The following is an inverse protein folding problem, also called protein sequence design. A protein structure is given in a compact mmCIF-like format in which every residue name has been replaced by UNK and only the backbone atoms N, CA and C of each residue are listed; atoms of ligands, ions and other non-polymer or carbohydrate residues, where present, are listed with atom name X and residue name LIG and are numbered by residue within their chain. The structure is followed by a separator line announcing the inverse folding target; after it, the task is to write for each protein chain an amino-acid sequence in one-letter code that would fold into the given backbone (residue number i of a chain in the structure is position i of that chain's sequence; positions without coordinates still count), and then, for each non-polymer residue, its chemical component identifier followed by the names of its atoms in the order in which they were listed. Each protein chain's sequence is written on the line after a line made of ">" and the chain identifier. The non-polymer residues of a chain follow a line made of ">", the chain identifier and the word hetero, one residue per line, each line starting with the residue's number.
data_IF_900341533051
#
_entry.id   IF_900341533051
#
_cell.length_a   1.000
_cell.length_b   1.000
_cell.length_c   1.000
_cell.angle_alpha   90.00
_cell.angle_beta   90.00
_cell.angle_gamma   90.00
#
_symmetry.space_group_name_H-M   'P 1'
#
loop_
_entity.id
_entity.type
_entity.pdbx_description
1 polymer ?
#
# COMPACT_ATOMS: atom_id res chain seq x y z
N UNK A 1 26.57 -13.06 -0.33
CA UNK A 1 26.36 -13.63 0.94
C UNK A 1 26.06 -12.44 1.82
N UNK A 2 27.26 -11.84 2.55
CA UNK A 2 26.79 -10.51 3.23
C UNK A 2 26.24 -9.14 2.66
N UNK A 3 26.09 -9.22 1.37
CA UNK A 3 25.37 -7.90 0.44
C UNK A 3 24.05 -8.93 0.56
N UNK A 4 23.86 -10.04 0.34
CA UNK A 4 22.30 -10.69 0.37
C UNK A 4 21.56 -10.42 1.87
N UNK A 5 22.57 -10.73 2.53
CA UNK A 5 21.74 -10.30 4.07
C UNK A 5 21.92 -9.05 4.27
N UNK A 6 22.20 -8.27 3.98
CA UNK A 6 22.32 -6.72 4.01
C UNK A 6 20.76 -6.38 3.54
N UNK A 7 21.21 -6.79 2.30
CA UNK A 7 19.66 -6.50 1.28
C UNK A 7 18.80 -6.88 2.53
N UNK A 8 18.20 -8.30 2.36
CA UNK A 8 17.25 -8.75 3.19
C UNK A 8 16.68 -8.16 4.51
N UNK A 9 17.54 -7.47 5.22
CA UNK A 9 17.68 -6.65 6.36
C UNK A 9 17.30 -5.26 6.23
N UNK A 10 17.53 -4.88 4.82
CA UNK A 10 17.03 -3.83 4.59
C UNK A 10 15.37 -3.91 3.86
N UNK A 11 15.16 -4.72 3.32
CA UNK A 11 13.70 -5.00 2.88
C UNK A 11 12.37 -5.00 3.91
N UNK A 12 13.43 -5.39 4.95
CA UNK A 12 12.46 -5.99 6.17
C UNK A 12 11.87 -4.73 7.07
N UNK A 13 13.23 -3.71 6.75
CA UNK A 13 13.17 -2.70 7.72
C UNK A 13 12.21 -1.76 6.93
N UNK A 14 12.25 -1.61 5.61
CA UNK A 14 11.27 -0.87 4.42
C UNK A 14 9.35 -1.66 4.86
N UNK A 15 9.36 -3.02 4.91
CA UNK A 15 8.21 -3.45 5.41
C UNK A 15 7.04 -2.80 6.49
N UNK A 16 7.98 -2.45 7.78
CA UNK A 16 7.35 -1.55 9.31
C UNK A 16 7.11 -0.27 8.23
N UNK A 17 8.21 0.44 7.92
CA UNK A 17 7.77 1.83 7.19
C UNK A 17 6.66 2.00 6.51
N UNK A 18 6.78 1.06 5.25
CA UNK A 18 5.22 1.24 4.38
C UNK A 18 4.06 0.63 5.64
N UNK A 19 4.22 -0.13 5.77
CA UNK A 19 2.67 -0.82 7.00
C UNK A 19 2.79 0.34 7.68
N UNK A 20 3.29 1.58 8.25
CA UNK A 20 3.08 2.41 8.88
C UNK A 20 2.14 3.58 8.30
N UNK A 21 2.41 3.87 7.15
CA UNK A 21 1.86 4.82 6.15
C UNK A 21 0.88 4.44 5.96
N UNK A 22 0.73 2.82 5.51
CA UNK A 22 -0.83 2.11 5.03
C UNK A 22 -1.79 2.41 6.19
N UNK A 23 -1.24 2.61 7.51
CA UNK A 23 -2.46 2.71 8.92
C UNK A 23 -2.74 3.88 8.71
N UNK A 24 -1.96 5.01 8.22
CA UNK A 24 -2.09 6.28 8.49
C UNK A 24 -3.06 6.53 7.26
N UNK A 25 -2.88 5.99 6.34
CA UNK A 25 -3.53 5.97 5.17
C UNK A 25 -4.89 5.62 4.81
N UNK A 26 -4.87 4.78 5.61
CA UNK A 26 -6.39 4.09 6.17
C UNK A 26 -6.92 4.88 7.36
N UNK A 27 -6.19 5.53 8.24
CA UNK A 27 -7.00 5.92 9.47
C UNK A 27 -7.85 7.46 8.58
N UNK A 28 -6.85 8.39 8.14
CA UNK A 28 -7.33 9.32 7.55
C UNK A 28 -8.17 9.34 6.82
N UNK A 29 -8.54 7.60 5.81
CA UNK A 29 -10.15 8.21 5.29
C UNK A 29 -11.41 7.33 5.94
N UNK A 30 -10.98 6.96 7.32
CA UNK A 30 -11.93 6.42 8.49
C UNK A 30 -11.84 7.29 9.37
N UNK A 31 -11.44 8.67 9.68
CA UNK A 31 -11.25 9.54 10.28
C UNK A 31 -13.18 10.07 10.37
N UNK A 32 -13.79 9.57 11.62
CA UNK A 32 -14.98 9.56 11.64
C UNK A 32 -15.80 10.88 11.93
N UNK A 33 -14.93 12.09 11.82
CA UNK A 33 -15.71 13.79 11.62
C UNK A 33 -16.42 13.85 10.08
N UNK A 34 -15.79 13.18 9.21
CA UNK A 34 -15.72 13.07 7.69
C UNK A 34 -17.28 12.47 7.54
N UNK A 35 -17.48 11.91 8.56
CA UNK A 35 -18.65 10.82 8.16
C UNK A 35 -19.92 11.81 9.17
N UNK A 36 -19.88 12.05 10.69
CA UNK A 36 -21.01 12.13 11.60
C UNK A 36 -21.96 13.70 10.73
N UNK A 37 -20.78 14.37 9.45
CA UNK A 37 -21.23 15.12 9.01
C UNK A 37 -22.35 14.79 7.66
N UNK A 38 -22.49 13.98 7.56
CA UNK A 38 -23.72 12.73 6.28
C UNK A 38 -25.02 12.69 6.96
N UNK A 39 -24.51 11.73 8.61
CA UNK A 39 -25.78 11.11 8.96
C UNK A 39 -26.85 13.05 9.48
N UNK A 40 -25.93 13.43 9.81
CA UNK A 40 -26.39 14.90 10.53
C UNK A 40 -27.37 15.93 9.39
N UNK A 41 -27.16 15.72 8.25
CA UNK A 41 -26.80 16.55 7.55
C UNK A 41 -28.48 16.21 6.62
N UNK A 42 -28.91 15.08 6.94
CA UNK A 42 -30.19 14.38 6.10
C UNK A 42 -31.31 15.64 6.39
N UNK A 43 -31.21 16.69 7.61
CA UNK A 43 -32.19 17.85 8.02
C UNK A 43 -31.66 19.24 7.74
N UNK A 44 -30.60 19.41 6.93
CA UNK A 44 -29.97 20.58 6.88
C UNK A 44 -28.92 20.80 5.89
N UNK A 45 -29.41 21.32 4.46
CA UNK A 45 -28.59 21.60 3.54
C UNK A 45 -27.08 23.13 3.48
N UNK A 46 -26.28 22.25 3.98
CA UNK A 46 -25.10 23.13 3.98
C UNK A 46 -23.83 22.60 3.39
N UNK A 47 -23.20 23.28 1.92
CA UNK A 47 -22.35 22.69 1.86
C UNK A 47 -20.75 23.58 2.55
N UNK A 48 -20.06 22.93 2.47
CA UNK A 48 -18.68 23.62 3.34
C UNK A 48 -18.58 23.48 4.45
N UNK A 49 -19.02 22.85 5.59
CA UNK A 49 -18.68 22.70 6.80
C UNK A 49 -17.67 21.74 6.86
N UNK A 50 -16.13 22.51 6.91
CA UNK A 50 -14.85 22.14 7.61
C UNK A 50 -14.34 20.91 7.01
N UNK A 51 -13.24 21.36 6.16
CA UNK A 51 -11.88 20.67 5.65
C UNK A 51 -11.65 19.80 4.80
N UNK A 52 -13.09 19.39 4.10
CA UNK A 52 -12.41 17.93 3.33
C UNK A 52 -11.70 18.36 1.75
N UNK A 53 -11.41 19.98 1.63
CA UNK A 53 -10.52 20.12 1.02
C UNK A 53 -9.14 19.96 1.46
N UNK A 54 -8.65 20.17 2.68
CA UNK A 54 -7.12 19.87 3.61
C UNK A 54 -7.01 18.10 4.00
N UNK A 55 -8.30 17.22 4.04
CA UNK A 55 -8.51 16.04 4.13
C UNK A 55 -7.74 15.30 2.96
N UNK A 56 -8.59 16.06 2.11
CA UNK A 56 -8.32 15.35 0.50
C UNK A 56 -6.53 15.58 0.08
N UNK A 57 -6.66 16.54 0.10
CA UNK A 57 -5.23 17.25 -0.26
C UNK A 57 -3.80 16.66 1.08
N UNK A 58 -4.28 16.56 2.01
CA UNK A 58 -3.44 15.69 2.66
C UNK A 58 -3.48 13.99 2.65
N UNK A 59 -4.30 13.80 1.75
CA UNK A 59 -5.03 12.09 1.70
C UNK A 59 -4.23 12.08 0.11
N UNK A 60 -4.42 12.90 -0.63
CA UNK A 60 -3.07 13.13 -1.96
C UNK A 60 -1.97 12.66 -0.92
N UNK A 61 -1.52 13.45 -0.40
CA UNK A 61 0.26 14.04 -0.08
C UNK A 61 0.46 12.42 0.19
N UNK A 62 -0.35 12.04 1.23
CA UNK A 62 0.01 10.62 1.69
C UNK A 62 0.25 9.61 0.64
N UNK A 63 -1.08 9.43 0.19
CA UNK A 63 -0.98 8.27 -1.12
C UNK A 63 0.12 8.73 -2.45
N UNK A 64 0.85 9.72 -2.45
CA UNK A 64 2.02 9.65 -3.20
C UNK A 64 3.35 9.21 -2.53
N UNK A 65 3.57 9.32 -1.30
CA UNK A 65 4.38 8.69 -0.57
C UNK A 65 4.05 7.89 0.20
N UNK A 66 3.13 7.01 -0.08
CA UNK A 66 3.07 5.52 -0.15
C UNK A 66 3.39 4.99 -1.94
N UNK A 67 3.20 5.62 -2.78
CA UNK A 67 3.32 5.31 -3.63
C UNK A 67 5.21 5.42 -4.38
N UNK A 68 5.70 6.56 -4.43
CA UNK A 68 6.63 6.58 -4.43
C UNK A 68 7.39 5.51 -3.63
N UNK A 69 6.73 5.06 -2.00
CA UNK A 69 8.05 4.51 -1.09
C UNK A 69 7.52 2.89 -2.18
N UNK A 70 6.61 2.43 -2.35
CA UNK A 70 6.17 1.30 -2.86
C UNK A 70 6.70 0.74 -4.24
N UNK A 71 6.93 1.78 -5.21
CA UNK A 71 7.91 1.73 -6.38
C UNK A 71 9.66 1.51 -6.22
N UNK A 72 9.90 2.50 -5.03
CA UNK A 72 11.31 2.14 -4.99
C UNK A 72 11.38 0.63 -4.04
N UNK A 73 10.71 0.04 -3.48
CA UNK A 73 10.50 -0.81 -2.81
C UNK A 73 10.64 -2.43 -3.67
N UNK A 74 9.06 -2.05 -4.68
CA UNK A 74 9.06 -3.09 -5.34
C UNK A 74 10.26 -3.11 -6.71
N UNK A 75 10.95 -1.87 -7.10
CA UNK A 75 12.25 -2.00 -8.06
C UNK A 75 13.50 -2.62 -7.73
N UNK A 76 13.17 -2.64 -6.06
CA UNK A 76 14.85 -3.26 -5.79
C UNK A 76 14.30 -5.09 -5.08
N UNK A 77 12.99 -4.79 -5.33
CA UNK A 77 12.72 -6.79 -5.21
C UNK A 77 12.60 -7.63 -6.62
N UNK A 78 12.48 -6.51 -7.92
CA UNK A 78 12.73 -6.93 -9.17
C UNK A 78 13.65 -7.12 -9.61
N UNK A 79 14.47 -6.40 -8.84
CA UNK A 79 15.74 -6.57 -9.69
C UNK A 79 16.75 -6.93 -8.46
N UNK A 80 17.65 -6.16 -7.50
CA UNK A 80 18.57 -6.61 -6.53
C UNK A 80 17.70 -8.09 -5.42
N UNK A 81 17.20 -8.07 -5.37
CA UNK A 81 16.43 -9.33 -4.52
C UNK A 81 16.50 -10.57 -4.86
N UNK A 82 15.83 -9.95 -6.53
CA UNK A 82 15.56 -11.05 -7.41
C UNK A 82 16.61 -11.98 -8.01
N UNK A 83 17.89 -11.11 -8.22
CA UNK A 83 18.89 -11.29 -8.44
C UNK A 83 20.18 -12.42 -7.07
N UNK A 84 19.54 -12.20 -5.91
CA UNK A 84 20.22 -12.71 -4.83
C UNK A 84 19.40 -14.32 -4.47
N UNK A 85 18.12 -13.76 -4.77
CA UNK A 85 16.95 -15.21 -4.78
C UNK A 85 17.64 -16.20 -5.77
N UNK A 86 18.30 -15.50 -6.93
CA UNK A 86 18.29 -16.58 -8.43
C UNK A 86 19.98 -17.12 -7.82
N UNK A 87 20.50 -16.18 -7.26
CA UNK A 87 21.87 -17.16 -7.26
C UNK A 87 22.08 -17.83 -5.57
N UNK A 88 21.19 -17.57 -4.84
CA UNK A 88 21.70 -18.22 -3.75
C UNK A 88 20.38 -19.04 -2.92
N UNK A 89 18.69 -18.88 -3.95
CA UNK A 89 17.90 -19.82 -3.32
C UNK A 89 18.18 -20.89 -3.90
N UNK A 90 17.27 -21.87 -3.71
CA UNK A 90 17.14 -22.82 -4.67
C UNK A 90 15.82 -22.56 -5.56
N UNK A 91 15.44 -23.48 -6.52
CA UNK A 91 14.50 -23.52 -7.96
C UNK A 91 13.19 -23.34 -6.88
N UNK A 92 12.89 -23.74 -5.76
CA UNK A 92 11.18 -23.47 -5.16
C UNK A 92 11.22 -22.40 -4.76
N UNK A 93 12.35 -21.54 -4.19
CA UNK A 93 12.25 -20.40 -3.62
C UNK A 93 11.99 -19.34 -4.56
N UNK A 94 13.03 -19.52 -5.77
CA UNK A 94 13.23 -18.52 -6.83
C UNK A 94 11.76 -19.35 -7.47
N UNK A 95 10.95 -19.48 -7.69
CA UNK A 95 9.64 -20.18 -8.84
C UNK A 95 8.55 -19.00 -7.42
N UNK A 96 8.65 -19.49 -6.37
CA UNK A 96 7.91 -18.27 -5.38
C UNK A 96 7.84 -17.15 -5.57
N UNK A 97 8.99 -16.59 -5.62
CA UNK A 97 9.24 -15.32 -5.61
C UNK A 97 9.24 -14.90 -6.40
N UNK A 98 9.06 -15.42 -7.42
CA UNK A 98 9.02 -15.03 -8.96
C UNK A 98 7.23 -14.75 -9.36
N UNK A 99 6.33 -15.63 -8.75
CA UNK A 99 5.24 -15.51 -8.37
C UNK A 99 4.79 -14.49 -7.53
N UNK A 100 5.05 -14.28 -6.68
CA UNK A 100 5.09 -13.15 -5.47
C UNK A 100 5.16 -11.82 -6.46
N UNK A 101 6.33 -11.88 -7.44
CA UNK A 101 6.74 -10.50 -7.83
C UNK A 101 5.44 -9.93 -8.91
N UNK A 102 4.93 -10.98 -9.41
CA UNK A 102 3.14 -10.67 -10.07
C UNK A 102 2.28 -10.03 -9.56
N UNK A 103 2.17 -9.96 -8.44
CA UNK A 103 1.23 -9.51 -7.53
C UNK A 103 1.79 -7.42 -7.71
N UNK A 104 3.38 -6.96 -8.06
CA UNK A 104 3.29 -5.67 -8.05
C UNK A 104 2.63 -5.02 -9.20
N UNK A 105 2.20 -5.65 -10.16
CA UNK A 105 1.50 -5.10 -10.96
C UNK A 105 -0.05 -4.23 -10.89
N UNK A 106 -0.43 -5.57 -9.85
CA UNK A 106 -1.96 -5.08 -9.50
C UNK A 106 -2.10 -4.05 -8.04
N UNK A 107 -0.86 -4.33 -7.26
CA UNK A 107 -0.57 -3.43 -6.43
C UNK A 107 -0.62 -2.24 -6.83
N UNK A 108 0.28 -1.65 -7.72
CA UNK A 108 0.59 -0.69 -8.81
C UNK A 108 -0.43 0.32 -9.06
N UNK A 109 -1.34 -0.28 -9.81
CA UNK A 109 -2.91 -0.33 -10.61
C UNK A 109 -3.66 -0.28 -9.23
N UNK A 110 -3.37 -0.53 -8.25
CA UNK A 110 -4.92 -0.18 -7.00
C UNK A 110 -4.55 1.21 -6.62
N UNK A 111 -3.06 1.83 -6.28
CA UNK A 111 -2.41 2.94 -5.81
C UNK A 111 -3.21 4.13 -7.03
N UNK A 112 -2.76 3.94 -8.34
CA UNK A 112 -3.46 4.83 -9.80
C UNK A 112 -4.75 4.74 -9.48
N UNK A 113 -5.60 3.83 -8.81
CA UNK A 113 -7.09 3.95 -9.15
C UNK A 113 -7.11 4.80 -7.56
N UNK A 114 -6.70 4.83 -6.83
CA UNK A 114 -6.87 5.43 -5.56
C UNK A 114 -6.80 6.97 -6.02
N UNK A 115 -5.67 7.33 -6.35
CA UNK A 115 -5.37 8.92 -6.99
C UNK A 115 -6.19 9.22 -8.07
N UNK A 116 -7.07 8.32 -8.84
CA UNK A 116 -8.09 9.14 -9.69
C UNK A 116 -9.43 9.42 -9.15
N UNK A 117 -9.68 8.55 -7.72
CA UNK A 117 -10.81 8.85 -7.38
C UNK A 117 -10.45 9.99 -6.43
N UNK A 118 -9.33 10.84 -5.99
CA UNK A 118 -8.53 11.73 -5.27
C UNK A 118 -9.15 12.90 -6.33
N UNK A 119 -8.51 12.16 -7.43
CA UNK A 119 -8.09 13.75 -8.17
C UNK A 119 -9.98 13.85 -8.91
N UNK A 120 -10.96 12.86 -8.64
CA UNK A 120 -12.55 13.09 -9.30
C UNK A 120 -12.86 13.85 -8.34
N UNK A 121 -13.14 13.72 -6.70
CA UNK A 121 -13.41 14.35 -5.70
C UNK A 121 -12.82 15.89 -5.38
N UNK A 122 -11.18 16.00 -5.83
CA UNK A 122 -10.84 17.81 -5.79
C UNK A 122 -10.82 18.31 -6.90
N UNK A 123 -11.06 17.69 -7.86
CA UNK A 123 -11.77 18.61 -8.80
C UNK A 123 -13.11 19.02 -9.08
N UNK A 124 -14.16 19.20 -8.31
CA UNK A 124 -15.24 20.03 -7.65
C UNK A 124 -16.49 20.13 -8.69
N UNK A 125 -16.25 19.02 -9.71
CA UNK A 125 -17.70 19.03 -10.86
C UNK A 125 -18.10 18.45 -10.50
N UNK A 126 -18.01 17.42 -9.58
CA UNK A 126 -19.50 16.05 -8.90
C UNK A 126 -20.49 16.55 -8.42
N UNK A 127 -21.66 15.87 -8.76
CA UNK A 127 -22.83 16.68 -8.23
C UNK A 127 -22.70 16.03 -6.58
N UNK A 128 -23.18 16.16 -5.70
CA UNK A 128 -23.28 15.90 -4.09
C UNK A 128 -23.40 14.48 -3.94
N UNK A 129 -24.20 13.76 -4.85
CA UNK A 129 -24.87 12.42 -4.68
C UNK A 129 -23.74 11.34 -5.40
N UNK A 130 -22.95 11.95 -6.37
CA UNK A 130 -21.71 11.16 -7.13
C UNK A 130 -20.19 11.36 -6.17
N UNK A 131 -20.50 12.78 -5.48
CA UNK A 131 -19.18 12.93 -4.94
C UNK A 131 -19.31 11.66 -3.78
N UNK A 132 -20.35 12.01 -2.80
CA UNK A 132 -20.73 10.92 -2.13
C UNK A 132 -20.19 9.62 -1.82
N UNK A 133 -20.95 9.04 -3.48
CA UNK A 133 -20.54 7.44 -3.77
C UNK A 133 -19.31 7.08 -4.18
N UNK A 134 -18.53 8.39 -4.88
CA UNK A 134 -17.42 7.85 -4.90
C UNK A 134 -16.27 8.27 -3.47
N UNK A 135 -16.60 9.05 -2.62
CA UNK A 135 -15.77 9.36 -1.44
C UNK A 135 -15.86 7.61 -0.64
N UNK A 136 -16.93 6.88 -0.80
CA UNK A 136 -17.25 5.98 0.18
C UNK A 136 -16.74 4.49 -0.84
N UNK A 137 -16.77 4.77 -2.45
CA UNK A 137 -16.08 3.76 -2.88
C UNK A 137 -14.66 3.70 -3.08
N UNK A 138 -13.71 4.76 -2.19
CA UNK A 138 -12.63 5.36 -2.60
C UNK A 138 -11.84 4.64 -0.97
N UNK A 139 -12.67 5.23 0.10
CA UNK A 139 -12.68 4.88 1.58
C UNK A 139 -12.51 2.64 1.45
N UNK A 140 -13.44 2.23 0.21
CA UNK A 140 -13.70 0.89 0.72
C UNK A 140 -12.45 0.41 -0.29
N UNK A 141 -12.03 0.91 -1.24
CA UNK A 141 -10.90 0.54 -2.29
C UNK A 141 -9.17 0.75 -1.37
N UNK A 142 -9.17 1.62 -0.86
CA UNK A 142 -8.04 2.04 0.24
C UNK A 142 -8.14 0.91 1.35
N UNK A 143 -9.06 0.77 2.12
CA UNK A 143 -9.39 -0.08 2.88
C UNK A 143 -8.80 -1.46 2.85
N UNK A 144 -9.30 -2.17 1.58
CA UNK A 144 -9.03 -2.96 0.47
C UNK A 144 -7.47 -3.16 0.13
N UNK A 145 -7.22 -2.13 -0.46
CA UNK A 145 -5.57 -2.17 -1.34
C UNK A 145 -4.75 -2.40 0.18
N UNK A 146 -5.07 -2.16 1.34
CA UNK A 146 -3.73 -2.00 2.77
C UNK A 146 -3.98 -3.32 2.91
N UNK A 147 -4.82 -4.33 3.13
CA UNK A 147 -4.99 -5.72 3.43
C UNK A 147 -4.16 -6.36 2.28
N UNK A 148 -4.46 -6.13 0.96
CA UNK A 148 -3.77 -6.91 0.29
C UNK A 148 -1.98 -6.83 0.19
N UNK A 149 -1.69 -5.37 0.59
CA UNK A 149 -0.50 -4.73 0.74
C UNK A 149 0.07 -6.00 2.00
N UNK A 150 -0.71 -5.99 2.91
CA UNK A 150 -0.25 -6.59 4.31
C UNK A 150 -0.17 -7.84 4.05
N UNK A 151 -1.30 -8.87 3.09
CA UNK A 151 -0.68 -10.38 3.07
C UNK A 151 0.62 -10.14 2.13
N UNK A 152 0.50 -9.48 1.10
CA UNK A 152 1.94 -9.84 0.29
C UNK A 152 3.11 -9.53 0.65
N UNK A 153 3.37 -8.71 1.61
CA UNK A 153 4.03 -8.19 2.51
C UNK A 153 4.41 -9.75 3.79
N UNK A 154 3.51 -9.93 4.13
CA UNK A 154 3.71 -11.37 4.99
C UNK A 154 3.65 -12.43 4.39
N UNK A 155 3.73 -12.96 3.01
CA UNK A 155 4.64 -13.52 2.11
C UNK A 155 5.54 -13.36 2.21
N UNK A 156 6.17 -11.95 1.59
CA UNK A 156 7.47 -11.80 1.28
C UNK A 156 8.27 -12.28 2.90
N UNK A 157 7.84 -11.73 3.63
CA UNK A 157 8.71 -11.81 4.68
C UNK A 157 8.70 -13.78 5.17
N UNK A 158 8.17 -14.47 4.59
CA UNK A 158 8.34 -15.90 5.22
C UNK A 158 9.39 -16.75 3.90
N UNK A 159 9.59 -15.40 2.88
CA UNK A 159 10.59 -15.84 1.59
C UNK A 159 11.78 -15.47 1.99
N UNK A 160 11.94 -14.67 2.56
CA UNK A 160 13.27 -13.86 2.83
C UNK A 160 13.87 -14.23 4.22
N UNK A 161 12.54 -14.70 5.13
CA UNK A 161 13.54 -15.50 6.48
C UNK A 161 13.88 -17.45 6.24
N UNK A 162 13.20 -17.46 4.85
CA UNK A 162 13.74 -18.89 4.05
C UNK A 162 15.28 -18.79 3.56
N UNK A 163 15.34 -17.46 2.91
CA UNK A 163 16.59 -16.82 2.02
C UNK A 163 17.71 -17.00 3.03
N UNK A 164 17.22 -16.28 3.89
CA UNK A 164 18.33 -16.00 5.46
C UNK A 164 19.01 -17.07 6.08
N UNK A 165 17.73 -18.12 6.47
CA UNK A 165 18.10 -19.09 7.41
C UNK A 165 18.94 -20.57 6.53
N UNK A 166 18.66 -20.23 4.82
CA UNK A 166 19.93 -20.97 3.56
C UNK A 166 21.18 -19.90 3.85
N UNK A 167 21.34 -18.64 3.52
CA UNK A 167 22.83 -18.13 3.79
C UNK A 167 23.48 -18.24 5.06
N UNK A 168 22.61 -18.25 5.93
CA UNK A 168 23.31 -18.88 7.43
C UNK A 168 23.74 -20.09 7.26
N UNK A 169 22.61 -20.78 7.11
CA UNK A 169 23.30 -22.30 6.85
C UNK A 169 22.70 -23.44 8.16
N UNK A 170 21.15 -22.33 8.38
CA UNK A 170 20.56 -23.45 9.39
C UNK A 170 19.99 -23.56 8.62
N UNK A 171 19.74 -25.44 9.37
CA UNK A 171 18.84 -26.23 8.63
C UNK A 171 17.05 -25.66 8.85
N UNK A 172 16.50 -26.02 7.84
CA UNK A 172 14.62 -25.93 8.28
C UNK A 172 14.56 -26.80 9.04
N UNK A 173 13.48 -26.66 9.86
CA UNK A 173 13.09 -27.38 11.02
C UNK A 173 11.94 -27.91 10.97
#
# INVERSE_FOLDING_TARGET
>A
MKAALDLIEQIVEEHKTIRLRLQSMEQIVNDAEALQGFEEAQEGFMPGRFDQKAGLDRLEELVNLVDQGLQAHFDREETALLAAVEEQGDRELASAFHSLLLEHEDLRNRLTHTKNHISQLTGGELPRHHWEATAYDMRAHITHTRKLLEAHAEVEQELLQSLRRRLLGEKEG
#
